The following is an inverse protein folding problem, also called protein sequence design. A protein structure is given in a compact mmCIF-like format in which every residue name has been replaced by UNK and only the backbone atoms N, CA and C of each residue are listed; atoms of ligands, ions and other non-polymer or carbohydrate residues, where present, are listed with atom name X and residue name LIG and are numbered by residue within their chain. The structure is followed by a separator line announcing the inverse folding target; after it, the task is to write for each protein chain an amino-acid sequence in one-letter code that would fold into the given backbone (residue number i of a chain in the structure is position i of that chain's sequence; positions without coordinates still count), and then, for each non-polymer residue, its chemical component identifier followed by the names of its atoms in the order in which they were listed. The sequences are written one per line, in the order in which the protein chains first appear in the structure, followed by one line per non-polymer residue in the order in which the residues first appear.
data_IF_581580587912
#
_entry.id   IF_581580587912
#
_cell.length_a   1.000
_cell.length_b   1.000
_cell.length_c   1.000
_cell.angle_alpha   90.00
_cell.angle_beta   90.00
_cell.angle_gamma   90.00
#
_symmetry.space_group_name_H-M   'P 1'
#
loop_
_entity.id
_entity.type
_entity.pdbx_description
1 polymer ?
#
# COMPACT_ATOMS: atom_id res chain seq x y z
N UNK A 1 26.23 59.11 -12.35
CA UNK A 1 26.24 58.16 -13.26
C UNK A 1 25.39 57.38 -12.39
N UNK A 2 24.13 57.09 -12.09
CA UNK A 2 22.83 56.80 -11.34
C UNK A 2 21.51 56.72 -11.94
N UNK A 3 20.79 58.01 -12.34
CA UNK A 3 19.36 57.87 -13.18
C UNK A 3 19.13 56.89 -14.09
N UNK A 4 19.87 56.48 -14.87
CA UNK A 4 19.09 55.84 -16.07
C UNK A 4 19.25 54.43 -15.98
N UNK A 5 19.36 53.36 -14.86
CA UNK A 5 19.01 52.42 -14.29
C UNK A 5 17.68 52.26 -14.07
N UNK A 6 17.81 53.45 -12.60
CA UNK A 6 16.25 53.15 -11.75
C UNK A 6 14.87 53.49 -13.08
N UNK A 7 15.44 54.32 -14.21
CA UNK A 7 14.31 54.44 -15.88
C UNK A 7 14.07 52.91 -16.15
N UNK A 8 14.72 52.06 -16.38
CA UNK A 8 14.43 50.78 -17.42
C UNK A 8 13.73 49.87 -16.25
N UNK A 9 14.40 49.93 -14.80
CA UNK A 9 13.48 49.15 -14.12
C UNK A 9 12.25 49.27 -13.88
N UNK A 10 11.67 50.94 -13.61
CA UNK A 10 10.56 51.22 -13.70
C UNK A 10 9.66 51.17 -14.94
N UNK A 11 10.34 51.31 -16.13
CA UNK A 11 9.74 50.96 -17.35
C UNK A 11 9.16 49.51 -17.46
N UNK A 12 10.40 48.57 -17.07
CA UNK A 12 10.09 47.42 -17.54
C UNK A 12 9.06 46.47 -16.68
N UNK A 13 9.30 47.26 -15.19
CA UNK A 13 7.87 47.11 -14.41
C UNK A 13 6.11 47.56 -14.75
N UNK A 14 6.34 48.44 -15.70
CA UNK A 14 5.08 49.06 -15.79
C UNK A 14 4.65 48.12 -17.23
N UNK A 15 5.85 47.53 -18.15
CA UNK A 15 5.24 46.88 -19.50
C UNK A 15 4.61 45.47 -18.87
N UNK A 16 5.24 45.15 -17.67
CA UNK A 16 5.10 43.90 -17.40
C UNK A 16 3.52 43.82 -17.20
N UNK A 17 2.93 44.75 -16.42
CA UNK A 17 1.60 45.00 -15.12
C UNK A 17 0.47 44.98 -16.61
N UNK A 18 0.93 46.08 -17.37
CA UNK A 18 0.08 45.87 -18.58
C UNK A 18 -0.11 44.62 -19.58
N UNK A 19 1.01 43.81 -19.75
CA UNK A 19 0.85 42.58 -20.10
C UNK A 19 -0.22 41.40 -19.23
N UNK A 20 0.11 41.42 -18.27
CA UNK A 20 -0.27 41.08 -17.23
C UNK A 20 -2.43 41.05 -17.40
N UNK A 21 -2.29 42.50 -17.37
CA UNK A 21 -3.94 43.06 -17.72
C UNK A 21 -4.52 42.22 -19.14
N UNK A 22 -3.70 42.68 -19.81
CA UNK A 22 -4.14 42.06 -21.60
C UNK A 22 -4.72 40.45 -21.38
N UNK A 23 -3.64 39.87 -20.42
CA UNK A 23 -3.67 38.31 -20.51
C UNK A 23 -4.45 37.95 -19.25
N UNK A 24 -5.30 38.87 -18.30
CA UNK A 24 -5.99 38.43 -17.14
C UNK A 24 -6.71 36.95 -17.16
N UNK A 25 -7.55 36.76 -18.39
CA UNK A 25 -8.17 35.28 -17.73
C UNK A 25 -7.41 34.20 -18.19
N UNK A 26 -6.33 34.24 -18.94
CA UNK A 26 -5.23 33.05 -19.15
C UNK A 26 -4.80 33.48 -17.61
N UNK A 27 -4.24 34.19 -17.01
CA UNK A 27 -3.90 34.14 -15.66
C UNK A 27 -4.76 33.94 -14.67
N UNK A 28 -5.84 33.80 -14.80
CA UNK A 28 -6.94 33.42 -13.90
C UNK A 28 -7.49 31.53 -13.91
N UNK A 29 -6.80 31.91 -15.26
CA UNK A 29 -7.16 29.88 -15.79
C UNK A 29 -5.70 29.27 -14.70
N UNK A 30 -4.71 29.71 -14.82
CA UNK A 30 -3.57 29.20 -14.50
C UNK A 30 -3.67 29.08 -12.71
N UNK A 31 -4.17 30.07 -12.17
CA UNK A 31 -4.48 30.80 -10.40
C UNK A 31 -5.54 29.46 -10.37
N UNK A 32 -6.83 29.03 -11.49
CA UNK A 32 -7.71 28.39 -10.75
C UNK A 32 -7.02 27.26 -10.87
N UNK A 33 -5.73 26.51 -11.94
CA UNK A 33 -5.51 25.01 -12.18
C UNK A 33 -4.73 24.70 -10.57
N UNK A 34 -3.75 25.84 -10.22
CA UNK A 34 -3.26 26.24 -9.34
C UNK A 34 -3.93 25.49 -7.71
N UNK A 35 -4.62 26.39 -7.53
CA UNK A 35 -5.38 25.49 -6.45
C UNK A 35 -6.25 24.31 -6.75
N UNK A 36 -6.72 24.11 -7.66
CA UNK A 36 -7.18 22.33 -7.91
C UNK A 36 -5.99 21.43 -7.87
N UNK A 37 -4.47 22.08 -8.20
CA UNK A 37 -3.60 21.29 -8.33
C UNK A 37 -2.95 21.26 -6.73
N UNK A 38 -3.26 22.21 -6.06
CA UNK A 38 -2.82 22.24 -4.23
C UNK A 38 -4.02 21.53 -3.53
N UNK A 39 -5.11 21.77 -3.89
CA UNK A 39 -5.82 20.80 -3.71
C UNK A 39 -5.85 18.95 -3.66
N UNK A 40 -5.87 18.82 -4.67
CA UNK A 40 -5.23 17.40 -5.02
C UNK A 40 -4.48 17.14 -4.52
N UNK A 41 -3.15 17.95 -4.64
CA UNK A 41 -2.04 17.13 -3.95
C UNK A 41 -2.01 16.87 -2.52
N UNK A 42 -2.81 17.48 -1.65
CA UNK A 42 -3.48 17.40 0.13
C UNK A 42 -3.75 16.09 -0.01
N UNK A 43 -5.30 15.85 -1.04
CA UNK A 43 -5.89 15.02 -1.37
C UNK A 43 -5.14 13.21 -1.41
N UNK A 44 -4.29 13.53 -1.84
CA UNK A 44 -3.22 12.51 -2.50
C UNK A 44 -1.94 11.78 -1.14
N UNK A 45 -1.89 13.24 -0.32
CA UNK A 45 -0.90 12.42 0.74
C UNK A 45 -2.09 12.05 2.08
N UNK A 46 -3.48 12.65 1.94
CA UNK A 46 -3.73 12.26 3.11
C UNK A 46 -4.50 10.44 2.38
N UNK A 47 -4.23 10.35 0.95
CA UNK A 47 -4.58 8.70 0.79
C UNK A 47 -3.78 7.66 0.96
N UNK A 48 -2.49 8.61 0.93
CA UNK A 48 -0.66 7.43 0.79
C UNK A 48 -0.92 7.18 1.85
N UNK A 49 -1.26 7.98 3.21
CA UNK A 49 -0.83 8.08 4.50
C UNK A 49 -1.73 6.81 5.30
N UNK A 50 -2.77 7.07 4.54
CA UNK A 50 -4.23 5.63 4.43
C UNK A 50 -3.67 4.50 4.25
N UNK A 51 -3.59 4.83 3.19
CA UNK A 51 -3.00 3.26 2.38
C UNK A 51 -1.87 2.68 3.22
N UNK A 52 -0.95 3.13 3.72
CA UNK A 52 0.42 2.60 4.49
C UNK A 52 -0.38 2.13 5.47
N UNK A 53 -1.36 3.01 6.57
CA UNK A 53 -1.53 2.09 7.87
C UNK A 53 -2.60 0.90 7.32
N UNK A 54 -3.56 1.31 6.31
CA UNK A 54 -4.53 -0.20 6.00
C UNK A 54 -3.14 -1.32 5.64
N UNK A 55 -1.94 -1.29 5.60
CA UNK A 55 -1.79 -2.04 4.48
C UNK A 55 -0.51 -2.46 6.06
N UNK A 56 -0.49 -2.19 6.91
CA UNK A 56 0.36 -2.21 7.92
C UNK A 56 -0.62 -3.39 8.59
N UNK A 57 -2.27 -2.94 9.38
CA UNK A 57 -3.02 -3.53 9.61
C UNK A 57 -3.54 -5.19 8.79
N UNK A 58 -3.13 -5.40 7.68
CA UNK A 58 -3.42 -6.24 6.17
C UNK A 58 -2.46 -7.01 7.05
N UNK A 59 -1.04 -6.53 7.23
CA UNK A 59 0.12 -7.14 6.89
C UNK A 59 0.09 -8.21 8.70
N UNK A 60 -0.24 -7.54 9.77
CA UNK A 60 -0.40 -7.85 10.71
C UNK A 60 -1.49 -9.04 11.22
N UNK A 61 -2.73 -8.42 10.78
CA UNK A 61 -3.77 -10.18 10.17
C UNK A 61 -2.80 -11.24 9.89
N UNK A 62 -2.24 -11.06 8.38
CA UNK A 62 -1.74 -11.95 7.92
C UNK A 62 -0.69 -12.89 8.67
N UNK A 63 -0.29 -12.17 9.45
CA UNK A 63 1.01 -12.65 10.22
C UNK A 63 0.29 -13.51 11.40
N UNK A 64 -0.85 -13.03 11.76
CA UNK A 64 -1.62 -13.80 13.10
C UNK A 64 -2.09 -15.12 12.40
N UNK A 65 -2.20 -14.79 11.12
CA UNK A 65 -3.36 -16.31 10.39
C UNK A 65 -1.58 -17.29 10.33
N UNK A 66 -0.73 -16.71 10.03
CA UNK A 66 0.57 -17.51 9.81
C UNK A 66 0.72 -18.46 10.99
N UNK A 67 1.25 -17.48 11.99
CA UNK A 67 1.70 -18.13 13.45
C UNK A 67 0.42 -19.05 13.72
N UNK A 68 -1.42 -19.05 13.65
CA UNK A 68 -2.34 -19.95 13.69
C UNK A 68 -2.14 -20.80 13.07
N UNK A 69 -1.43 -20.92 11.70
CA UNK A 69 -1.01 -21.80 10.97
C UNK A 69 -0.17 -22.70 11.49
N UNK A 70 1.24 -22.16 11.61
CA UNK A 70 2.52 -22.70 12.16
C UNK A 70 1.94 -23.47 13.50
N UNK A 71 0.90 -23.12 14.39
CA UNK A 71 0.40 -24.03 15.58
C UNK A 71 0.07 -25.07 15.35
N UNK A 72 -0.89 -25.16 14.16
CA UNK A 72 -1.82 -26.06 13.97
C UNK A 72 -0.53 -27.11 13.33
N UNK A 73 -0.10 -26.99 12.20
CA UNK A 73 1.12 -27.39 11.87
C UNK A 73 2.03 -27.85 12.50
N UNK A 74 2.61 -27.34 13.44
CA UNK A 74 3.62 -27.74 14.48
C UNK A 74 2.61 -29.25 15.49
N UNK A 75 1.74 -28.86 15.90
CA UNK A 75 0.50 -29.75 16.52
C UNK A 75 0.41 -31.18 15.78
N UNK A 76 0.64 -30.61 14.64
CA UNK A 76 0.04 -31.70 13.03
C UNK A 76 1.52 -32.94 13.10
N UNK A 77 2.89 -32.35 13.50
CA UNK A 77 3.91 -33.10 13.15
C UNK A 77 4.02 -34.17 13.74
N UNK A 78 4.52 -35.98 12.96
CA UNK A 78 4.18 -36.67 13.21
C UNK A 78 5.27 -37.11 14.45
N UNK A 79 5.92 -36.57 14.21
CA UNK A 79 7.17 -36.81 15.78
C UNK A 79 7.07 -35.94 16.81
N UNK A 80 5.99 -34.91 16.95
CA UNK A 80 5.32 -34.75 18.09
C UNK A 80 4.09 -35.24 18.29
N UNK A 81 3.14 -35.83 17.69
CA UNK A 81 2.29 -36.33 17.89
C UNK A 81 2.63 -37.69 18.29
N UNK A 82 3.91 -38.53 17.69
CA UNK A 82 4.14 -39.76 18.53
C UNK A 82 4.92 -39.75 19.56
N UNK A 83 5.36 -38.26 20.16
CA UNK A 83 5.77 -37.95 21.72
C UNK A 83 5.17 -37.31 22.56
N UNK A 84 3.96 -37.01 22.42
CA UNK A 84 2.41 -37.00 22.75
C UNK A 84 1.80 -38.44 22.99
N UNK A 85 1.86 -38.90 22.43
CA UNK A 85 0.74 -40.64 22.59
C UNK A 85 1.84 -41.77 23.34
N UNK A 86 2.88 -40.98 23.04
CA UNK A 86 3.95 -42.44 23.63
C UNK A 86 3.20 -42.59 24.96
N UNK A 87 2.81 -42.26 25.73
CA UNK A 87 2.08 -42.72 26.91
C UNK A 87 0.79 -43.05 26.96
N UNK A 88 0.07 -43.48 26.33
CA UNK A 88 -0.65 -43.95 25.57
C UNK A 88 -1.03 -45.60 24.73
N UNK A 89 -0.03 -46.32 24.68
CA UNK A 89 0.53 -47.51 23.94
C UNK A 89 0.40 -47.50 22.29
N UNK A 90 -0.12 -46.29 21.92
CA UNK A 90 -0.08 -46.33 20.70
C UNK A 90 1.50 -46.48 19.63
N UNK A 91 1.19 -47.16 19.03
CA UNK A 91 2.87 -47.40 17.97
C UNK A 91 2.77 -46.32 16.79
N UNK A 92 4.15 -45.98 16.26
CA UNK A 92 3.59 -45.42 15.13
C UNK A 92 3.97 -46.24 13.76
N UNK A 93 2.98 -45.73 12.57
CA UNK A 93 2.74 -46.86 11.61
C UNK A 93 3.85 -46.69 10.69
N UNK A 94 4.50 -47.57 10.85
CA UNK A 94 6.17 -48.10 9.94
C UNK A 94 4.99 -48.73 8.44
N UNK A 95 4.56 -49.24 8.12
CA UNK A 95 3.80 -49.38 7.19
C UNK A 95 3.10 -48.38 6.64
N UNK A 96 3.32 -48.38 5.36
CA UNK A 96 2.86 -46.98 4.27
C UNK A 96 1.32 -47.13 4.24
N UNK A 97 0.30 -46.18 3.99
CA UNK A 97 -1.08 -46.20 3.87
C UNK A 97 -1.46 -46.63 2.59
N UNK A 98 -2.10 -48.02 2.57
CA UNK A 98 -3.05 -48.26 1.31
C UNK A 98 -3.83 -47.35 0.97
N UNK A 99 -3.40 -46.75 -0.53
CA UNK A 99 -4.57 -46.44 -1.51
C UNK A 99 -5.75 -46.84 -1.58
N UNK A 100 -7.02 -46.93 -1.13
CA UNK A 100 -8.34 -47.11 -1.15
C UNK A 100 -8.63 -46.13 -2.64
N UNK A 101 -8.32 -46.86 -3.69
CA UNK A 101 -9.10 -46.62 -5.03
C UNK A 101 -10.71 -46.98 -5.02
N UNK A 102 -11.34 -45.96 -4.84
CA UNK A 102 -12.87 -45.84 -4.67
C UNK A 102 -12.69 -46.46 -5.72
N UNK A 103 -13.54 -47.78 -6.28
CA UNK A 103 -13.54 -48.35 -7.79
C UNK A 103 -15.41 -47.76 -7.75
N UNK A 104 -14.84 -46.66 -9.03
CA UNK A 104 -16.04 -46.24 -9.48
C UNK A 104 -16.91 -47.17 -10.03
N UNK A 105 -18.22 -47.20 -9.15
CA UNK A 105 -19.09 -48.84 -9.03
C UNK A 105 -20.20 -48.04 -10.43
N UNK A 106 -19.76 -48.62 -11.76
CA UNK A 106 -20.47 -48.41 -12.90
C UNK A 106 -21.65 -49.08 -12.36
N UNK A 107 -23.07 -48.41 -12.61
CA UNK A 107 -24.56 -48.81 -12.66
C UNK A 107 -25.10 -47.78 -13.81
#
# INVERSE_FOLDING_TARGET
MTSFQDKKATLFRLKWVEWIFVNLPFVCYLALLGVIYISNAHASEKAVRKIEALKQEVKDTKWRAMNLRQEVMHGSIQSQIESKVKGSGLLPSTTPPYKIVAEKTVK
#
